data_IF_838347519856
#
_entry.id   IF_838347519856
#
_cell.length_a   1.000
_cell.length_b   1.000
_cell.length_c   1.000
_cell.angle_alpha   90.00
_cell.angle_beta   90.00
_cell.angle_gamma   90.00
#
_symmetry.space_group_name_H-M   'P 1'
#
loop_
_entity.id
_entity.type
_entity.pdbx_description
1 polymer ?
#
# COMPACT_ATOMS: atom_id res chain seq x y z
N UNK A 1 18.13 19.21 -19.76
CA UNK A 1 17.36 20.11 -20.52
C UNK A 1 16.77 21.63 -19.99
N UNK A 2 17.02 21.57 -18.44
CA UNK A 2 16.75 23.07 -17.92
C UNK A 2 15.12 23.43 -17.88
N UNK A 3 14.87 24.15 -17.04
CA UNK A 3 13.24 24.44 -16.80
C UNK A 3 12.27 24.84 -17.86
N UNK A 4 13.26 25.94 -19.05
CA UNK A 4 12.37 26.48 -20.23
C UNK A 4 12.95 25.57 -21.17
N UNK A 5 13.41 24.91 -21.16
CA UNK A 5 14.00 24.31 -22.67
C UNK A 5 12.60 22.89 -22.77
N UNK A 6 12.32 22.63 -21.29
CA UNK A 6 11.78 21.60 -21.13
C UNK A 6 9.90 22.06 -21.30
N UNK A 7 9.39 23.02 -20.87
CA UNK A 7 8.52 23.74 -20.60
C UNK A 7 8.25 24.11 -22.40
N UNK A 8 9.20 25.08 -22.97
CA UNK A 8 8.87 25.96 -23.57
C UNK A 8 9.65 24.98 -24.93
N UNK A 9 10.31 24.01 -25.29
CA UNK A 9 10.17 23.84 -25.91
C UNK A 9 9.65 22.76 -27.31
N UNK A 10 8.79 22.35 -27.11
CA UNK A 10 7.72 22.12 -27.47
C UNK A 10 7.85 20.11 -27.59
N UNK A 11 8.93 19.56 -27.07
CA UNK A 11 8.96 18.15 -26.69
C UNK A 11 8.27 17.14 -26.44
N UNK A 12 8.19 16.57 -27.38
CA UNK A 12 7.45 15.32 -27.22
C UNK A 12 8.37 13.79 -26.34
N UNK A 13 7.72 13.48 -25.45
CA UNK A 13 8.18 12.84 -24.91
C UNK A 13 7.44 11.40 -24.95
N UNK A 14 7.64 10.07 -25.12
CA UNK A 14 7.23 9.17 -25.32
C UNK A 14 7.86 7.92 -23.96
N UNK A 15 7.44 7.73 -23.18
CA UNK A 15 7.58 6.88 -21.63
C UNK A 15 7.84 5.32 -22.19
N UNK A 16 8.54 4.71 -21.39
CA UNK A 16 8.68 2.75 -21.83
C UNK A 16 7.18 2.25 -20.87
N UNK A 17 6.38 3.30 -20.58
CA UNK A 17 5.18 2.88 -19.73
C UNK A 17 4.14 1.85 -20.43
N UNK A 18 3.71 0.51 -19.94
CA UNK A 18 2.47 -0.01 -20.44
C UNK A 18 1.36 0.36 -19.85
N UNK A 19 0.42 1.01 -20.77
CA UNK A 19 -0.50 1.15 -20.23
C UNK A 19 -1.50 0.01 -19.39
N UNK A 20 -1.91 -1.55 -19.72
CA UNK A 20 -2.39 -2.17 -19.64
C UNK A 20 -1.78 -2.66 -17.84
N UNK A 21 -0.24 -2.84 -17.87
CA UNK A 21 0.56 -2.56 -17.07
C UNK A 21 0.40 -1.97 -15.93
N UNK A 22 0.17 -0.56 -16.51
CA UNK A 22 0.19 0.15 -15.28
C UNK A 22 -1.20 0.43 -14.54
N UNK A 23 -2.35 0.09 -15.11
CA UNK A 23 -3.78 -0.47 -14.77
C UNK A 23 -3.44 -1.51 -13.39
N UNK A 24 -3.00 -2.41 -14.07
CA UNK A 24 -2.78 -3.70 -13.29
C UNK A 24 -2.06 -3.29 -11.75
N UNK A 25 -0.93 -3.11 -12.53
CA UNK A 25 -0.14 -2.50 -11.13
C UNK A 25 -1.11 -1.81 -9.79
N UNK A 26 -1.42 -0.19 -10.44
CA UNK A 26 -2.27 0.34 -9.74
C UNK A 26 -3.73 -0.56 -8.65
N UNK A 27 -3.93 -1.08 -9.78
CA UNK A 27 -5.35 -1.78 -8.84
C UNK A 27 -4.81 -2.77 -8.03
N UNK A 28 -3.58 -3.36 -8.31
CA UNK A 28 -3.04 -4.56 -7.32
C UNK A 28 -2.74 -4.04 -6.00
N UNK A 29 -1.60 -2.96 -5.89
CA UNK A 29 -1.29 -2.19 -4.94
C UNK A 29 -2.32 -1.55 -4.19
N UNK A 30 -3.28 -1.16 -4.89
CA UNK A 30 -4.36 -0.53 -4.06
C UNK A 30 -5.26 -1.56 -3.58
N UNK A 31 -5.37 -2.58 -4.10
CA UNK A 31 -6.54 -3.41 -3.50
C UNK A 31 -5.16 -3.96 -2.08
N UNK A 32 -4.46 -4.54 -2.21
CA UNK A 32 -3.31 -5.22 -0.87
C UNK A 32 -3.47 -4.41 -0.16
N UNK A 33 -3.29 -2.77 -0.36
CA UNK A 33 -3.68 -1.51 0.92
C UNK A 33 -4.79 -1.60 1.43
N UNK A 34 -6.18 -1.56 0.41
CA UNK A 34 -6.85 -2.06 1.16
C UNK A 34 -7.34 -3.12 2.33
N UNK A 35 -6.77 -4.58 1.70
CA UNK A 35 -6.96 -5.74 2.32
C UNK A 35 -6.80 -5.48 3.71
N UNK A 36 -5.02 -4.77 3.62
CA UNK A 36 -4.22 -4.87 4.98
C UNK A 36 -5.34 -3.26 5.54
N UNK A 37 -5.67 -2.62 5.56
CA UNK A 37 -6.38 -1.21 5.89
C UNK A 37 -7.94 -2.15 6.85
N UNK A 38 -8.72 -2.72 5.56
CA UNK A 38 -10.01 -2.89 6.44
C UNK A 38 -9.95 -3.94 7.53
N UNK A 39 -8.54 -5.15 7.34
CA UNK A 39 -8.38 -5.67 8.20
C UNK A 39 -7.92 -5.08 9.78
N UNK A 40 -8.25 -3.86 10.15
CA UNK A 40 -7.73 -2.97 11.17
C UNK A 40 -8.99 -2.50 11.83
N UNK A 41 -10.05 -2.31 10.75
CA UNK A 41 -11.15 -1.83 11.35
C UNK A 41 -11.47 -0.39 10.68
N UNK A 42 -12.31 0.25 11.00
CA UNK A 42 -12.74 2.05 10.45
C UNK A 42 -12.12 3.02 11.49
N UNK A 43 -11.63 4.09 11.24
CA UNK A 43 -10.98 5.05 11.52
C UNK A 43 -11.66 6.27 11.81
N UNK A 44 -13.42 6.49 11.33
CA UNK A 44 -14.40 7.34 11.29
C UNK A 44 -14.22 7.89 10.05
N UNK A 45 -15.23 8.56 9.57
CA UNK A 45 -16.08 9.62 8.58
C UNK A 45 -14.52 10.57 8.10
N UNK A 46 -14.42 10.69 7.43
CA UNK A 46 -13.36 12.04 6.20
C UNK A 46 -13.84 13.24 7.11
N UNK A 47 -15.11 13.84 7.00
CA UNK A 47 -15.81 15.13 7.82
C UNK A 47 -17.19 14.98 8.36
N UNK A 48 -17.89 15.91 9.04
CA UNK A 48 -18.93 15.85 9.01
C UNK A 48 -19.44 17.29 8.85
N UNK A 49 -20.49 17.25 7.92
CA UNK A 49 -21.30 18.32 7.65
C UNK A 49 -22.76 18.72 7.82
N UNK A 50 -23.25 19.91 7.89
CA UNK A 50 -24.78 20.09 8.26
C UNK A 50 -25.64 19.67 7.06
N UNK A 51 -26.28 18.99 7.38
CA UNK A 51 -27.48 18.30 5.99
C UNK A 51 -28.98 19.31 6.18
N UNK A 52 -29.00 20.00 7.29
CA UNK A 52 -30.35 20.64 7.30
C UNK A 52 -30.95 21.26 6.35
N UNK A 53 -30.07 21.58 5.37
CA UNK A 53 -30.54 22.56 4.68
C UNK A 53 -29.98 21.59 3.05
N UNK A 54 -29.66 22.07 1.74
CA UNK A 54 -28.70 21.33 0.89
C UNK A 54 -27.71 21.26 1.08
N UNK A 55 -27.85 19.69 1.70
CA UNK A 55 -26.33 19.07 1.72
C UNK A 55 -25.01 18.91 0.39
N UNK A 56 -26.12 19.30 -0.62
CA UNK A 56 -25.40 18.72 -1.73
C UNK A 56 -24.17 19.59 -2.18
N UNK A 57 -24.26 20.96 -1.48
CA UNK A 57 -23.40 22.43 -1.61
C UNK A 57 -22.18 21.93 -0.69
N UNK A 58 -22.12 21.61 0.44
CA UNK A 58 -21.19 21.28 1.21
C UNK A 58 -20.37 20.53 0.64
N UNK A 59 -21.30 19.39 0.19
CA UNK A 59 -19.98 18.02 0.13
C UNK A 59 -19.57 18.00 -1.32
N UNK A 60 -20.09 18.94 -2.53
CA UNK A 60 -19.99 19.15 -3.74
C UNK A 60 -18.38 20.39 -3.39
N UNK A 61 -18.45 20.72 -2.04
CA UNK A 61 -16.55 21.32 -1.68
C UNK A 61 -15.87 20.39 -1.12
N UNK A 62 -16.17 19.31 -0.81
CA UNK A 62 -15.33 18.13 -0.21
C UNK A 62 -14.18 17.88 -1.13
N UNK A 63 -13.05 17.80 -1.01
CA UNK A 63 -12.09 17.12 -1.84
C UNK A 63 -12.12 15.83 -2.10
N UNK A 64 -12.98 15.18 -2.86
CA UNK A 64 -12.70 13.65 -3.02
C UNK A 64 -11.37 13.10 -4.08
N UNK A 65 -10.67 11.80 -4.29
CA UNK A 65 -10.11 11.39 -4.88
C UNK A 65 -9.94 10.99 -6.58
N UNK A 66 -9.53 12.18 -7.17
CA UNK A 66 -9.76 12.06 -8.83
C UNK A 66 -9.13 11.15 -9.65
N UNK A 67 -8.16 10.54 -8.57
CA UNK A 67 -7.37 9.48 -9.96
C UNK A 67 -7.57 8.06 -9.48
N UNK A 68 -8.79 8.17 -8.20
CA UNK A 68 -9.65 6.95 -7.89
C UNK A 68 -11.01 7.02 -8.03
N UNK A 69 -11.39 6.48 -9.57
CA UNK A 69 -12.79 7.56 -9.88
C UNK A 69 -13.65 5.88 -9.47
N UNK A 70 -13.12 5.24 -8.95
CA UNK A 70 -14.05 3.83 -8.82
C UNK A 70 -14.91 4.59 -7.47
N UNK A 71 -14.27 5.37 -6.45
CA UNK A 71 -14.77 5.93 -5.16
C UNK A 71 -15.55 7.30 -5.74
N UNK A 72 -16.53 7.25 -4.71
CA UNK A 72 -17.29 8.51 -4.63
C UNK A 72 -17.61 9.06 -3.25
N UNK A 73 -17.25 10.28 -2.73
CA UNK A 73 -18.08 10.87 -1.22
C UNK A 73 -19.57 11.17 -1.53
N UNK A 74 -19.67 10.61 -0.39
CA UNK A 74 -21.23 10.21 0.26
C UNK A 74 -21.69 10.95 1.71
N UNK A 75 -22.27 11.95 2.00
CA UNK A 75 -22.60 12.04 3.01
C UNK A 75 -23.82 11.39 3.78
N UNK A 76 -23.71 11.08 4.92
CA UNK A 76 -25.32 9.71 5.35
C UNK A 76 -26.26 10.87 5.91
N UNK A 77 -27.72 10.55 5.39
CA UNK A 77 -28.29 11.25 5.36
C UNK A 77 -29.23 10.37 7.05
N UNK A 78 -29.41 8.76 6.75
CA UNK A 78 -30.33 8.59 7.44
C UNK A 78 -29.08 7.30 7.80
N UNK A 79 -29.09 6.35 9.59
CA UNK A 79 -28.18 5.62 9.72
C UNK A 79 -29.28 4.62 10.76
N UNK A 80 -29.24 3.49 10.32
CA UNK A 80 -30.34 2.60 11.32
C UNK A 80 -29.29 1.37 11.76
N UNK A 81 -30.28 0.29 12.10
CA UNK A 81 -30.03 -0.93 12.16
C UNK A 81 -29.11 -2.29 11.38
N UNK A 82 -29.71 -1.63 9.90
CA UNK A 82 -29.60 -2.36 8.97
C UNK A 82 -28.91 -1.78 7.56
N UNK A 83 -28.79 -0.29 7.74
CA UNK A 83 -27.28 0.22 6.88
C UNK A 83 -27.90 1.91 6.69
N UNK A 84 -27.40 2.54 5.99
CA UNK A 84 -27.39 3.61 5.98
C UNK A 84 -27.85 3.80 4.63
N UNK A 85 -28.38 5.47 4.51
CA UNK A 85 -28.97 5.95 3.42
C UNK A 85 -28.28 7.41 3.05
N UNK A 86 -27.39 7.07 1.96
CA UNK A 86 -26.31 8.31 1.49
C UNK A 86 -26.38 8.99 0.94
N UNK A 87 -26.15 10.42 0.41
CA UNK A 87 -26.36 11.40 -0.46
C UNK A 87 -24.93 11.09 -1.16
N UNK A 88 -24.72 10.73 -3.02
CA UNK A 88 -23.96 11.22 -3.12
C UNK A 88 -23.50 12.36 -3.85
N UNK A 89 -21.74 12.40 -3.64
CA UNK A 89 -21.42 13.81 -4.16
C UNK A 89 -21.89 14.55 -5.80
N UNK A 90 -22.71 15.35 -5.28
CA UNK A 90 -22.67 16.18 -7.19
C UNK A 90 -21.75 16.52 -8.10
N UNK A 91 -21.97 16.14 -9.01
CA UNK A 91 -20.99 16.53 -10.22
C UNK A 91 -20.77 17.92 -10.19
N UNK A 92 -20.08 18.60 -10.78
CA UNK A 92 -20.17 20.05 -11.45
C UNK A 92 -20.31 19.89 -12.63
N UNK A 93 -20.93 20.94 -13.57
CA UNK A 93 -21.30 21.52 -14.72
C UNK A 93 -19.94 21.84 -15.57
N UNK A 94 -20.22 22.15 -16.69
CA UNK A 94 -19.08 22.91 -17.25
C UNK A 94 -18.93 24.34 -17.21
N UNK A 95 -19.73 24.76 -16.32
CA UNK A 95 -20.02 26.30 -15.41
C UNK A 95 -19.28 26.48 -14.34
N UNK A 96 -19.13 25.17 -13.85
CA UNK A 96 -18.16 25.08 -12.26
C UNK A 96 -19.46 24.95 -11.41
N UNK A 97 -20.72 25.38 -11.81
CA UNK A 97 -21.80 24.85 -10.72
C UNK A 97 -22.15 23.55 -10.44
N UNK A 98 -22.71 23.32 -9.02
CA UNK A 98 -23.29 21.93 -9.09
C UNK A 98 -24.57 21.49 -9.57
N UNK A 99 -24.26 20.30 -9.90
CA UNK A 99 -25.80 19.79 -10.54
C UNK A 99 -26.56 20.14 -9.16
N UNK A 100 -27.70 20.44 -9.76
CA UNK A 100 -28.83 20.27 -8.77
C UNK A 100 -29.79 18.83 -8.53
N UNK A 101 -29.40 18.10 -9.44
CA UNK A 101 -29.59 16.64 -8.57
C UNK A 101 -29.42 15.81 -7.58
N UNK A 102 -30.03 15.72 -6.95
CA UNK A 102 -29.77 15.12 -5.45
C UNK A 102 -29.77 13.24 -5.55
N UNK A 103 -28.69 12.73 -6.14
CA UNK A 103 -28.35 10.95 -5.86
C UNK A 103 -28.24 10.58 -4.87
N UNK A 104 -29.36 9.42 -4.33
CA UNK A 104 -28.98 8.81 -3.28
C UNK A 104 -29.05 7.04 -3.39
N UNK A 105 -28.34 6.42 -2.43
CA UNK A 105 -28.30 5.52 -2.53
C UNK A 105 -28.08 4.59 -0.85
N UNK A 106 -27.96 3.46 -0.95
CA UNK A 106 -28.02 2.80 0.19
C UNK A 106 -26.83 2.04 0.94
N UNK A 107 -25.81 1.79 1.80
CA UNK A 107 -24.99 1.04 2.26
C UNK A 107 -25.69 -0.33 3.31
N UNK A 108 -25.36 -1.24 3.23
CA UNK A 108 -25.78 -2.31 3.76
C UNK A 108 -25.46 -2.62 4.58
N UNK A 109 -25.34 -3.22 6.27
CA UNK A 109 -24.62 -3.90 6.97
C UNK A 109 -23.16 -4.39 6.40
N UNK A 110 -23.27 -5.58 5.46
CA UNK A 110 -22.55 -6.11 5.09
C UNK A 110 -21.53 -5.40 4.36
N UNK A 111 -22.05 -4.80 3.70
CA UNK A 111 -21.08 -3.58 2.89
C UNK A 111 -20.14 -2.87 3.55
N UNK A 112 -20.69 -2.27 4.60
CA UNK A 112 -19.45 -1.81 5.84
C UNK A 112 -19.41 -2.77 6.98
N UNK A 113 -19.01 -4.44 7.00
CA UNK A 113 -18.83 -5.18 7.74
C UNK A 113 -17.66 -4.74 8.00
N UNK A 114 -16.65 -4.23 7.84
CA UNK A 114 -15.27 -4.19 8.24
C UNK A 114 -15.10 -3.38 9.39
N UNK A 115 -16.38 -1.90 9.19
CA UNK A 115 -16.24 -1.07 9.94
C UNK A 115 -17.13 -0.76 11.29
N UNK A 116 -17.54 -2.30 11.53
CA UNK A 116 -18.41 -2.51 12.68
C UNK A 116 -17.58 -2.84 13.78
N UNK A 117 -16.31 -2.87 13.01
CA UNK A 117 -15.11 -3.14 14.23
C UNK A 117 -14.71 -1.29 13.87
N UNK A 118 -14.42 -0.47 14.80
CA UNK A 118 -14.42 0.77 14.79
C UNK A 118 -13.40 1.36 16.13
N UNK A 119 -13.15 2.39 15.94
CA UNK A 119 -12.26 2.98 17.47
C UNK A 119 -12.86 4.28 17.98
N UNK A 120 -13.26 4.29 19.46
CA UNK A 120 -13.96 5.04 20.27
C UNK A 120 -12.87 5.53 21.10
N UNK A 121 -12.53 6.73 21.48
CA UNK A 121 -11.68 7.47 22.28
C UNK A 121 -10.14 6.11 22.24
N UNK A 122 -9.77 5.92 21.08
CA UNK A 122 -8.76 4.81 20.93
C UNK A 122 -8.61 3.64 21.05
N UNK A 123 -9.78 3.18 21.56
CA UNK A 123 -9.87 1.68 22.08
C UNK A 123 -10.53 1.40 20.36
N UNK A 124 -10.46 -0.07 19.91
CA UNK A 124 -11.19 -0.44 18.83
C UNK A 124 -12.55 -1.42 19.68
N UNK A 125 -13.60 -1.02 19.06
CA UNK A 125 -15.02 -1.77 19.78
C UNK A 125 -15.12 -2.21 18.63
N UNK A 126 -16.49 -2.82 19.12
CA UNK A 126 -17.58 -4.17 17.93
C UNK A 126 -18.71 -3.06 18.50
N UNK A 127 -19.45 -2.49 17.02
CA UNK A 127 -20.38 -2.13 16.94
C UNK A 127 -21.41 -3.49 16.88
N UNK A 128 -23.13 -2.62 17.18
CA UNK A 128 -23.93 -3.92 17.00
C UNK A 128 -24.79 -3.74 15.80
N UNK A 129 -24.71 -2.34 15.29
CA UNK A 129 -25.50 -1.74 14.33
C UNK A 129 -24.85 -0.59 13.47
N UNK A 130 -24.85 -0.88 12.39
CA UNK A 130 -24.67 0.86 11.11
C UNK A 130 -24.46 2.30 12.41
N UNK A 131 -25.77 2.54 12.62
CA UNK A 131 -26.15 3.68 13.55
C UNK A 131 -25.27 3.85 14.93
N UNK A 132 -24.47 2.25 15.42
CA UNK A 132 -23.09 2.65 16.44
C UNK A 132 -21.73 3.14 15.55
N UNK A 133 -21.55 3.61 14.57
CA UNK A 133 -20.70 3.45 14.17
C UNK A 133 -20.28 4.70 13.14
N UNK A 134 -21.29 4.98 12.23
CA UNK A 134 -22.02 6.49 11.84
C UNK A 134 -23.06 7.15 11.56
N UNK A 135 -23.27 8.56 11.62
CA UNK A 135 -23.78 9.07 12.20
C UNK A 135 -24.93 10.24 11.05
N UNK A 136 -25.79 10.33 11.04
CA UNK A 136 -26.15 11.70 10.04
C UNK A 136 -25.26 12.99 9.78
N UNK A 137 -24.65 13.52 8.60
CA UNK A 137 -23.78 14.55 8.66
C UNK A 137 -22.09 13.74 8.19
N UNK A 138 -22.15 12.60 8.75
CA UNK A 138 -20.66 12.11 8.30
C UNK A 138 -20.42 11.93 6.53
N UNK A 139 -19.95 12.42 6.42
CA UNK A 139 -18.91 12.42 5.14
C UNK A 139 -18.15 11.10 4.80
N UNK A 140 -18.66 10.27 4.22
CA UNK A 140 -17.71 8.83 3.69
C UNK A 140 -17.55 8.71 2.41
N UNK A 141 -16.17 7.78 2.13
CA UNK A 141 -16.26 7.09 0.67
C UNK A 141 -17.30 6.02 0.55
N UNK A 142 -17.86 5.82 -0.80
CA UNK A 142 -18.42 4.46 -1.24
C UNK A 142 -17.71 4.18 -2.31
N UNK A 143 -18.17 3.02 -3.02
CA UNK A 143 -17.86 2.43 -4.22
C UNK A 143 -18.92 1.62 -4.54
N UNK A 144 -19.70 1.96 -5.71
CA UNK A 144 -20.88 1.27 -6.27
C UNK A 144 -20.81 0.28 -6.61
N UNK A 145 -21.46 -0.83 -5.89
CA UNK A 145 -21.42 -2.34 -6.34
C UNK A 145 -21.77 -2.88 -7.73
N UNK A 146 -21.60 -3.75 -7.98
CA UNK A 146 -21.26 -4.17 -9.53
C UNK A 146 -23.15 -4.68 -10.10
N UNK A 147 -23.30 -4.25 -10.92
CA UNK A 147 -24.75 -4.36 -11.12
C UNK A 147 -25.96 -4.03 -10.36
N UNK A 148 -25.29 -3.11 -9.38
CA UNK A 148 -26.49 -2.28 -8.64
C UNK A 148 -26.86 -0.81 -9.35
N UNK A 149 -28.15 -0.48 -9.49
CA UNK A 149 -27.88 1.00 -9.22
C UNK A 149 -27.95 1.90 -8.68
N UNK A 150 -28.10 1.60 -7.06
CA UNK A 150 -28.21 2.49 -5.94
C UNK A 150 -27.97 1.51 -4.74
N UNK A 151 -27.00 0.37 -4.51
CA UNK A 151 -26.07 -0.09 -3.76
C UNK A 151 -24.61 0.42 -4.14
N UNK A 152 -24.04 0.80 -2.51
CA UNK A 152 -22.66 1.05 -2.30
C UNK A 152 -21.96 0.37 -1.08
N UNK A 153 -20.97 0.24 -1.25
CA UNK A 153 -19.94 -0.21 -0.16
C UNK A 153 -19.31 0.42 0.28
N UNK A 154 -19.06 0.82 1.53
CA UNK A 154 -18.37 1.96 2.34
C UNK A 154 -16.50 1.50 1.80
N UNK A 155 -16.07 2.63 1.82
CA UNK A 155 -14.65 2.77 1.64
C UNK A 155 -13.92 3.74 2.95
N UNK A 156 -12.75 3.63 3.04
CA UNK A 156 -11.67 4.13 3.65
C UNK A 156 -10.26 4.34 3.28
N UNK A 157 -9.51 5.43 3.12
CA UNK A 157 -8.46 5.34 2.36
C UNK A 157 -7.13 5.16 3.58
N UNK A 158 -6.58 4.21 2.91
CA UNK A 158 -5.39 3.08 3.63
C UNK A 158 -4.49 4.37 4.44
N UNK A 159 -4.49 3.85 5.51
CA UNK A 159 -3.46 5.03 6.24
C UNK A 159 -1.84 4.11 5.91
N UNK A 160 -1.55 2.91 5.56
CA UNK A 160 -0.67 2.09 5.16
C UNK A 160 -0.48 2.44 3.82
N UNK A 161 0.60 2.99 3.56
CA UNK A 161 1.03 3.41 2.01
C UNK A 161 2.22 2.76 1.23
N UNK A 162 2.34 1.96 0.13
CA UNK A 162 3.10 1.25 -0.57
C UNK A 162 3.73 1.57 -1.59
N UNK A 163 4.71 1.17 -2.17
CA UNK A 163 5.12 1.43 -4.02
C UNK A 163 5.25 0.25 -4.73
N UNK A 164 5.07 0.26 -6.11
CA UNK A 164 4.95 -1.03 -6.59
C UNK A 164 5.88 -0.60 -8.32
N UNK A 165 6.93 -1.26 -8.60
CA UNK A 165 7.51 -1.01 -9.97
C UNK A 165 7.68 -2.37 -10.67
N UNK A 166 7.40 -2.22 -12.06
CA UNK A 166 6.95 -3.23 -12.67
C UNK A 166 8.59 -2.76 -14.05
N UNK A 167 9.66 -4.20 -13.71
CA UNK A 167 10.65 -3.24 -15.08
C UNK A 167 10.25 -4.60 -16.00
N UNK A 168 10.78 -4.41 -17.06
CA UNK A 168 11.57 -5.54 -18.23
C UNK A 168 13.22 -5.89 -17.40
N UNK A 169 13.63 -7.41 -17.24
CA UNK A 169 14.58 -6.88 -16.39
C UNK A 169 15.60 -7.59 -17.49
N UNK A 170 15.46 -7.42 -18.77
CA UNK A 170 16.53 -7.45 -19.79
C UNK A 170 16.90 -5.97 -20.69
N UNK A 171 15.82 -4.66 -20.45
CA UNK A 171 16.45 -3.96 -21.36
C UNK A 171 16.62 -2.57 -19.86
N UNK A 172 15.65 -3.12 -18.89
CA UNK A 172 15.47 -2.35 -17.37
C UNK A 172 14.55 -1.13 -17.79
N UNK A 173 13.32 -1.54 -18.75
CA UNK A 173 12.26 -0.40 -18.67
C UNK A 173 11.27 -0.70 -17.53
N UNK A 174 11.10 0.76 -17.43
CA UNK A 174 10.07 0.80 -16.53
C UNK A 174 8.73 0.37 -17.07
N UNK A 175 7.87 -0.60 -17.05
CA UNK A 175 6.80 -0.99 -17.30
C UNK A 175 5.47 -0.13 -16.82
N UNK A 176 5.35 0.05 -15.64
CA UNK A 176 4.59 0.41 -14.91
C UNK A 176 4.97 0.76 -13.28
N UNK A 177 4.27 1.97 -12.40
CA UNK A 177 5.12 2.63 -11.54
C UNK A 177 3.82 3.10 -10.72
N UNK A 178 4.22 2.94 -9.61
CA UNK A 178 3.24 3.36 -8.02
C UNK A 178 3.79 3.72 -7.29
N UNK A 179 3.63 5.06 -6.94
CA UNK A 179 4.02 6.02 -6.11
C UNK A 179 2.96 5.77 -4.44
N UNK A 180 1.76 5.33 -4.44
CA UNK A 180 1.27 5.45 -3.63
C UNK A 180 -0.14 4.97 -3.60
N UNK A 181 -1.24 5.21 -2.78
CA UNK A 181 -2.34 5.00 -2.93
C UNK A 181 -3.43 5.61 -3.89
N UNK A 182 -2.89 7.06 -3.74
CA UNK A 182 -3.54 7.99 -4.33
C UNK A 182 -2.31 9.64 -4.87
N UNK A 183 -2.24 9.44 -5.65
CA UNK A 183 -1.93 10.92 -6.45
C UNK A 183 -2.50 12.20 -5.64
N UNK A 184 -3.41 12.49 -5.87
CA UNK A 184 -4.12 13.17 -5.52
C UNK A 184 -4.39 13.80 -4.15
N UNK A 185 -4.20 12.09 -2.88
CA UNK A 185 -4.11 12.69 -1.26
C UNK A 185 -1.84 12.72 -1.23
N UNK A 186 -1.37 12.37 -2.53
CA UNK A 186 0.32 12.28 -2.18
C UNK A 186 1.28 12.10 -3.26
N UNK A 187 1.40 13.82 -3.92
CA UNK A 187 2.50 13.51 -5.06
C UNK A 187 3.83 12.46 -4.50
N UNK A 188 4.45 12.25 -3.34
CA UNK A 188 5.44 11.74 -2.88
C UNK A 188 5.53 9.68 -3.85
N UNK A 189 6.40 9.87 -4.64
CA UNK A 189 7.01 8.72 -5.28
C UNK A 189 7.57 7.66 -4.42
N UNK A 190 6.68 6.65 -3.90
CA UNK A 190 7.25 5.89 -2.41
C UNK A 190 8.35 4.75 -3.63
N UNK A 191 8.17 4.45 -4.76
CA UNK A 191 9.09 3.52 -5.50
C UNK A 191 10.08 4.01 -5.81
N UNK A 192 10.29 5.66 -5.48
CA UNK A 192 11.57 6.14 -5.99
C UNK A 192 11.95 6.68 -5.32
N UNK A 193 11.74 6.74 -4.10
CA UNK A 193 12.16 8.12 -3.39
C UNK A 193 12.16 7.83 -1.70
N UNK A 194 11.13 6.63 -1.60
CA UNK A 194 11.17 6.00 0.10
C UNK A 194 11.93 4.76 0.28
N UNK A 195 13.10 5.57 1.00
CA UNK A 195 14.40 4.99 1.23
C UNK A 195 13.72 3.85 2.78
N UNK A 196 13.54 2.99 2.60
CA UNK A 196 13.14 1.79 3.46
C UNK A 196 14.58 0.69 3.16
N UNK A 197 14.59 -0.15 4.59
CA UNK A 197 15.02 -1.48 5.06
C UNK A 197 14.17 -2.58 4.09
N UNK A 198 15.12 -3.22 3.30
CA UNK A 198 14.95 -4.43 2.70
C UNK A 198 14.60 -5.24 3.18
N UNK A 199 15.25 -5.41 4.88
CA UNK A 199 15.09 -6.73 5.80
C UNK A 199 15.22 -7.96 4.70
N UNK A 200 14.42 -9.35 4.80
CA UNK A 200 15.32 -10.24 3.87
C UNK A 200 15.08 -10.22 2.53
N UNK A 201 14.68 -9.08 1.96
CA UNK A 201 15.07 -9.21 0.28
C UNK A 201 16.10 -9.22 0.40
N UNK A 202 16.80 -8.49 1.20
CA UNK A 202 18.65 -8.26 0.70
C UNK A 202 19.06 -9.81 0.77
N UNK A 203 18.63 -11.00 1.18
CA UNK A 203 19.39 -12.07 1.18
C UNK A 203 19.78 -12.55 -0.17
N UNK A 204 19.19 -12.30 -1.45
CA UNK A 204 19.19 -13.16 -2.50
C UNK A 204 20.54 -12.68 -2.65
N UNK A 205 20.98 -11.33 -2.47
CA UNK A 205 22.17 -10.74 -2.84
C UNK A 205 23.68 -11.50 -2.25
N UNK A 206 23.01 -11.79 -0.90
CA UNK A 206 24.67 -12.35 0.27
C UNK A 206 24.68 -13.67 -0.78
N UNK A 207 23.73 -14.50 -1.00
CA UNK A 207 23.73 -15.83 -1.56
C UNK A 207 23.86 -16.25 -2.92
N UNK A 208 23.80 -14.66 -4.08
CA UNK A 208 24.58 -14.40 -5.19
C UNK A 208 25.91 -14.49 -4.94
N UNK A 209 26.49 -13.80 -3.97
CA UNK A 209 27.98 -13.69 -3.53
C UNK A 209 28.73 -15.12 -3.17
N UNK A 210 27.39 -16.16 -2.87
CA UNK A 210 28.06 -17.46 -1.99
C UNK A 210 28.30 -17.92 -3.01
N UNK A 211 27.25 -18.22 -4.03
CA UNK A 211 27.51 -18.92 -5.03
C UNK A 211 28.93 -18.39 -6.33
N UNK A 212 28.77 -17.41 -6.30
CA UNK A 212 30.11 -17.17 -7.68
C UNK A 212 31.24 -17.41 -6.67
N UNK A 213 31.46 -17.92 -5.54
CA UNK A 213 32.68 -18.30 -4.53
C UNK A 213 32.42 -19.53 -4.01
N UNK A 214 32.46 -20.43 -4.55
CA UNK A 214 32.08 -21.65 -4.74
C UNK A 214 31.24 -22.71 -3.72
N UNK A 215 30.20 -21.87 -3.37
CA UNK A 215 29.30 -22.86 -2.95
C UNK A 215 28.13 -22.76 -3.55
N UNK A 216 27.36 -24.19 -3.76
CA UNK A 216 26.46 -24.77 -4.30
C UNK A 216 25.05 -24.70 -3.55
N UNK A 217 23.61 -24.81 -4.40
CA UNK A 217 22.72 -25.25 -3.32
C UNK A 217 22.77 -26.09 -2.20
N UNK A 218 23.54 -27.17 -3.10
CA UNK A 218 23.73 -28.06 -1.62
C UNK A 218 24.62 -28.37 -0.32
N UNK A 219 25.77 -27.00 -0.90
CA UNK A 219 26.32 -26.44 0.27
C UNK A 219 25.86 -26.64 1.74
N UNK A 220 26.07 -27.39 2.48
CA UNK A 220 25.84 -27.47 4.21
C UNK A 220 26.12 -26.44 5.03
N UNK A 221 25.26 -25.60 5.72
CA UNK A 221 25.70 -24.07 6.20
C UNK A 221 24.87 -24.86 7.69
N UNK A 222 25.06 -24.44 8.80
CA UNK A 222 24.74 -24.36 10.44
C UNK A 222 23.37 -23.30 10.33
N UNK A 223 22.28 -23.52 10.76
CA UNK A 223 21.17 -23.21 11.24
C UNK A 223 20.95 -23.32 12.31
N UNK A 224 22.32 -22.71 13.23
CA UNK A 224 22.13 -22.59 14.42
C UNK A 224 22.74 -21.40 15.32
N UNK A 225 22.76 -21.53 16.92
CA UNK A 225 23.37 -19.93 17.14
C UNK A 225 24.97 -19.58 16.71
N UNK A 226 24.55 -18.23 16.80
CA UNK A 226 26.15 -17.60 16.52
C UNK A 226 25.76 -16.48 17.20
N UNK A 227 26.96 -16.11 17.71
CA UNK A 227 27.76 -14.62 17.97
C UNK A 227 28.83 -14.20 17.32
N UNK A 228 29.01 -12.78 16.89
CA UNK A 228 29.62 -12.01 15.85
C UNK A 228 29.76 -10.90 17.06
N UNK A 229 31.50 -11.26 17.09
CA UNK A 229 31.79 -9.95 18.02
C UNK A 229 32.70 -8.74 17.02
N UNK A 230 32.52 -7.82 16.82
CA UNK A 230 32.74 -6.63 16.48
C UNK A 230 33.28 -5.28 16.97
N UNK A 231 34.38 -5.12 17.28
CA UNK A 231 35.38 -4.47 18.43
C UNK A 231 34.46 -4.60 19.86
N UNK A 232 33.87 -3.85 20.38
CA UNK A 232 32.95 -3.58 21.36
C UNK A 232 32.13 -4.27 21.71
N UNK A 233 31.41 -4.21 20.55
CA UNK A 233 30.13 -4.67 20.21
C UNK A 233 29.73 -5.88 20.07
N UNK A 234 28.68 -6.26 20.76
CA UNK A 234 29.12 -8.25 20.56
C UNK A 234 27.12 -8.62 20.56
N UNK A 235 26.57 -9.44 18.94
CA UNK A 235 25.93 -9.27 18.38
C UNK A 235 25.51 -11.13 18.27
N UNK A 236 24.10 -10.94 19.33
CA UNK A 236 23.74 -12.62 18.57
C UNK A 236 22.24 -12.57 18.33
N UNK A 237 22.37 -12.93 16.84
CA UNK A 237 21.03 -12.87 15.96
C UNK A 237 20.35 -14.35 16.26
N UNK A 238 18.66 -13.71 15.93
CA UNK A 238 17.76 -15.02 16.13
C UNK A 238 16.94 -15.10 15.23
N UNK A 239 16.72 -16.38 14.22
CA UNK A 239 15.39 -16.36 13.48
C UNK A 239 14.71 -16.11 13.87
N UNK A 240 13.61 -15.66 13.09
CA UNK A 240 12.26 -14.90 13.24
C UNK A 240 11.15 -15.48 14.01
N UNK A 241 11.14 -16.80 13.57
CA UNK A 241 10.41 -17.78 14.24
C UNK A 241 11.07 -18.44 15.93
N UNK A 242 12.35 -17.96 15.81
CA UNK A 242 13.04 -18.48 17.08
C UNK A 242 13.75 -19.97 17.12
N UNK A 243 13.27 -20.52 15.95
CA UNK A 243 13.86 -22.46 15.82
C UNK A 243 15.17 -22.04 15.43
N UNK A 244 15.60 -22.96 15.30
CA UNK A 244 17.26 -23.81 15.09
C UNK A 244 16.71 -24.77 13.95
N UNK A 245 17.22 -25.08 12.49
CA UNK A 245 17.18 -26.37 11.97
C UNK A 245 18.61 -27.20 11.82
N UNK A 246 19.57 -26.58 12.38
CA UNK A 246 20.39 -27.81 12.59
C UNK A 246 21.54 -27.22 11.15
N UNK A 247 22.24 -28.39 10.98
CA UNK A 247 22.57 -28.57 9.15
C UNK A 247 21.60 -28.10 8.18
N UNK A 248 21.65 -27.41 7.52
CA UNK A 248 20.54 -27.41 6.32
C UNK A 248 21.24 -26.68 5.11
N UNK A 249 20.88 -27.04 4.24
CA UNK A 249 21.62 -26.76 2.65
C UNK A 249 21.78 -25.08 2.06
N UNK A 250 22.07 -24.37 1.62
CA UNK A 250 22.45 -23.32 1.23
C UNK A 250 20.72 -23.02 0.31
N UNK A 251 20.28 -23.84 -0.37
CA UNK A 251 19.27 -23.62 -1.00
C UNK A 251 18.17 -23.63 0.06
N UNK A 252 17.74 -24.26 1.14
CA UNK A 252 16.17 -23.96 2.41
C UNK A 252 17.12 -22.90 3.42
N UNK A 253 17.87 -22.72 3.32
CA UNK A 253 18.54 -21.04 4.12
C UNK A 253 17.76 -20.04 3.45
N UNK A 254 17.78 -19.92 1.78
CA UNK A 254 17.14 -18.74 1.36
C UNK A 254 15.88 -19.11 1.17
N UNK A 255 15.21 -19.96 0.80
CA UNK A 255 14.01 -20.34 0.92
C UNK A 255 12.98 -19.77 1.94
N UNK A 256 13.29 -20.45 2.97
CA UNK A 256 12.70 -20.55 4.49
C UNK A 256 13.44 -19.23 5.45
N UNK A 257 13.91 -18.50 4.50
CA UNK A 257 14.79 -16.75 4.70
C UNK A 257 15.45 -17.41 6.38
N UNK A 258 16.36 -18.18 6.65
CA UNK A 258 16.97 -18.26 7.59
C UNK A 258 18.32 -17.33 8.17
N UNK A 259 18.06 -16.60 9.27
CA UNK A 259 18.86 -15.75 9.65
C UNK A 259 20.06 -15.84 9.74
N UNK A 260 19.84 -16.75 10.86
CA UNK A 260 21.56 -17.32 11.38
C UNK A 260 22.50 -17.82 10.49
N UNK A 261 22.06 -18.63 9.22
CA UNK A 261 22.54 -19.31 7.89
C UNK A 261 22.86 -17.74 7.33
N UNK A 262 22.23 -17.08 7.17
CA UNK A 262 22.33 -15.70 6.09
C UNK A 262 23.90 -15.35 6.76
N UNK A 263 23.49 -14.86 7.96
CA UNK A 263 24.66 -14.38 8.67
C UNK A 263 25.92 -14.95 8.92
N UNK A 264 26.25 -16.44 9.25
CA UNK A 264 26.94 -17.18 9.08
C UNK A 264 27.70 -17.31 7.75
N UNK A 265 26.96 -17.43 6.38
CA UNK A 265 27.29 -17.47 5.41
C UNK A 265 28.38 -16.05 4.85
N UNK A 266 27.12 -14.73 5.05
CA UNK A 266 28.20 -13.50 5.00
C UNK A 266 29.67 -13.40 6.38
N UNK A 267 29.36 -14.20 7.39
CA UNK A 267 31.04 -13.76 7.97
C UNK A 267 31.53 -14.91 7.45
N UNK A 268 31.51 -15.59 6.99
CA UNK A 268 32.81 -17.03 6.17
C UNK A 268 32.95 -16.33 4.84
N UNK A 269 32.36 -15.76 4.31
CA UNK A 269 32.85 -15.17 3.18
C UNK A 269 33.41 -13.91 3.15
N UNK A 270 33.45 -13.27 4.34
CA UNK A 270 33.38 -11.60 4.87
C UNK A 270 32.89 -10.87 4.14
N UNK A 271 32.41 -9.54 5.11
CA UNK A 271 31.56 -8.87 4.65
C UNK A 271 32.18 -7.90 3.74
N UNK A 272 33.19 -7.35 3.33
CA UNK A 272 33.92 -7.19 1.93
C UNK A 272 32.61 -7.13 0.61
N UNK A 273 33.12 -8.74 0.26
CA UNK A 273 32.65 -9.26 -0.66
C UNK A 273 30.90 -8.99 -0.83
N UNK A 274 30.23 -9.13 0.59
CA UNK A 274 29.30 -9.15 0.29
C UNK A 274 28.59 -7.13 0.07
N UNK A 275 29.66 -6.29 1.12
CA UNK A 275 29.00 -5.21 0.20
C UNK A 275 29.47 -4.83 -1.65
N UNK A 276 30.43 -5.50 -1.60
CA UNK A 276 31.22 -5.39 -3.18
C UNK A 276 29.66 -5.89 -3.82
N UNK A 277 29.31 -6.84 -3.79
CA UNK A 277 27.52 -7.49 -4.45
C UNK A 277 26.74 -6.61 -4.59
N UNK A 278 26.74 -5.57 -3.55
CA UNK A 278 25.57 -4.90 -3.11
C UNK A 278 25.65 -3.56 -3.85
N UNK A 279 26.49 -3.44 -4.03
CA UNK A 279 27.18 -1.98 -4.75
C UNK A 279 27.07 -2.49 -6.12
N UNK A 280 27.49 -3.56 -6.92
CA UNK A 280 27.41 -4.53 -8.19
C UNK A 280 26.19 -4.27 -8.32
N UNK A 281 24.55 -4.89 -7.63
CA UNK A 281 23.30 -4.83 -7.90
C UNK A 281 22.36 -3.54 -7.60
N UNK A 282 23.45 -2.28 -6.99
CA UNK A 282 23.11 -0.70 -7.07
C UNK A 282 22.18 -0.56 -5.88
N UNK A 283 22.48 -1.61 -4.80
CA UNK A 283 21.35 -1.34 -3.20
C UNK A 283 22.25 -0.26 -2.64
N UNK A 284 23.26 0.19 -2.62
CA UNK A 284 24.16 1.01 -1.96
C UNK A 284 25.04 2.02 -3.09
N UNK A 285 25.32 3.19 -2.72
CA UNK A 285 26.60 3.99 -3.61
C UNK A 285 27.61 4.03 -2.57
#
# INVERSE_FOLDING_TARGET
YGENALYEGGLSVRTTLDPNIQLIARKSLQNGLLKYDMLRGYRGPVTHIDISGDWGVPLGNAKGLEDVPEWKLAVVLDSSADGLTIGIQPTRQVSGELVKDRVQGTVSKDDMGFAMRHFVNGKSVRAKSPAEVLEPGDVVFVQKNEGSDNTYMLRQVPEVEGGLVAMDPHTGRVLAMVGGFSYAQSEFNRATQAMRQPGSSFKPIVYSAALDNGYTPASVIMDGPITIQSGNTTWTPKNYDGTVAGPATLRSGIEKSRNLMTVRLANDMGMKLVVEYAERFGVYD
#
